data_IF_781730892640
#
_entry.id   IF_781730892640
#
_cell.length_a   1.000
_cell.length_b   1.000
_cell.length_c   1.000
_cell.angle_alpha   90.00
_cell.angle_beta   90.00
_cell.angle_gamma   90.00
#
_symmetry.space_group_name_H-M   'P 1'
#
loop_
_entity.id
_entity.type
_entity.pdbx_description
1 polymer ?
#
# COMPACT_ATOMS: atom_id res chain seq x y z
N UNK A 1 0.19 -12.21 11.46
CA UNK A 1 0.36 -11.25 11.02
C UNK A 1 -1.09 -9.74 11.23
N UNK A 2 -0.64 -9.00 11.60
CA UNK A 2 -1.52 -7.90 11.92
C UNK A 2 -2.76 -7.53 11.01
N UNK A 3 -3.39 -7.48 10.99
CA UNK A 3 -4.62 -7.70 9.90
C UNK A 3 -4.64 -8.11 8.53
N UNK A 4 -3.67 -9.18 8.24
CA UNK A 4 -3.22 -9.71 7.26
C UNK A 4 -5.10 -10.71 6.58
N UNK A 5 -5.62 -10.98 7.41
CA UNK A 5 -7.02 -11.48 7.66
C UNK A 5 -8.53 -10.27 6.43
N UNK A 6 -7.62 -9.20 6.68
CA UNK A 6 -7.99 -8.07 6.09
C UNK A 6 -8.13 -7.96 4.54
N UNK A 7 -7.05 -8.08 4.16
CA UNK A 7 -6.78 -8.55 2.70
C UNK A 7 -7.18 -9.62 2.26
N UNK A 8 -7.81 -9.22 1.10
CA UNK A 8 -8.66 -10.68 0.23
C UNK A 8 -8.19 -10.18 -1.21
N UNK A 9 -8.27 -11.30 -2.26
CA UNK A 9 -8.84 -11.11 -3.70
C UNK A 9 -9.92 -10.59 -3.62
N UNK A 10 -10.22 -10.20 -5.46
CA UNK A 10 -11.62 -9.97 -5.57
C UNK A 10 -12.72 -11.17 -5.50
N UNK A 11 -13.75 -11.76 -5.43
CA UNK A 11 -14.54 -12.28 -5.26
C UNK A 11 -15.22 -12.97 -7.19
N UNK A 12 -15.90 -13.91 -7.34
CA UNK A 12 -16.48 -14.17 -8.32
C UNK A 12 -17.68 -13.29 -9.02
N UNK A 13 -18.14 -12.50 -8.01
CA UNK A 13 -19.11 -11.78 -8.13
C UNK A 13 -18.49 -10.05 -8.84
N UNK A 14 -17.51 -9.85 -8.30
CA UNK A 14 -16.62 -8.97 -8.56
C UNK A 14 -16.16 -9.13 -10.38
N UNK A 15 -15.33 -10.08 -10.92
CA UNK A 15 -15.68 -11.00 -11.93
C UNK A 15 -17.14 -10.18 -13.17
N UNK A 16 -17.77 -11.27 -12.74
CA UNK A 16 -19.13 -10.89 -13.07
C UNK A 16 -19.38 -9.07 -13.70
N UNK A 17 -19.59 -8.09 -12.76
CA UNK A 17 -19.49 -6.78 -12.53
C UNK A 17 -18.53 -6.51 -13.90
N UNK A 18 -17.40 -6.84 -13.52
CA UNK A 18 -15.91 -6.23 -14.54
C UNK A 18 -16.01 -6.61 -16.02
N UNK A 19 -16.61 -7.82 -16.08
CA UNK A 19 -16.72 -8.52 -17.28
C UNK A 19 -17.74 -7.88 -18.30
N UNK A 20 -18.72 -7.49 -17.65
CA UNK A 20 -20.39 -6.80 -17.94
C UNK A 20 -20.01 -5.64 -18.72
N UNK A 21 -18.90 -4.91 -17.68
CA UNK A 21 -18.68 -3.21 -17.75
C UNK A 21 -17.72 -2.81 -19.20
N UNK A 22 -16.77 -4.78 -19.42
CA UNK A 22 -15.93 -4.58 -20.42
C UNK A 22 -16.31 -4.81 -21.76
N UNK A 23 -17.40 -5.95 -21.66
CA UNK A 23 -18.65 -5.95 -22.60
C UNK A 23 -19.42 -4.88 -23.39
N UNK A 24 -19.84 -4.21 -22.57
CA UNK A 24 -20.82 -3.34 -22.99
C UNK A 24 -19.80 -2.17 -23.66
N UNK A 25 -18.28 -1.93 -23.11
CA UNK A 25 -17.38 -0.98 -24.20
C UNK A 25 -16.97 -1.87 -25.31
N UNK A 26 -17.29 -3.16 -25.61
CA UNK A 26 -16.45 -4.08 -26.58
C UNK A 26 -15.09 -4.03 -26.19
N UNK A 27 -14.38 -4.40 -25.08
CA UNK A 27 -13.26 -4.61 -24.86
C UNK A 27 -13.43 -6.24 -24.22
N UNK A 28 -12.01 -6.99 -24.90
CA UNK A 28 -11.92 -8.39 -23.73
C UNK A 28 -12.01 -8.22 -22.74
N UNK A 29 -12.77 -9.51 -22.02
CA UNK A 29 -13.21 -9.74 -20.45
C UNK A 29 -12.23 -10.32 -19.78
N UNK A 30 -12.34 -11.09 -19.13
CA UNK A 30 -11.14 -12.51 -18.16
C UNK A 30 -11.59 -13.28 -18.78
N UNK A 31 -12.07 -13.99 -20.10
CA UNK A 31 -12.80 -14.91 -20.99
C UNK A 31 -11.95 -14.46 -21.74
N UNK A 32 -11.55 -13.66 -22.60
CA UNK A 32 -10.83 -13.69 -23.28
C UNK A 32 -9.43 -13.97 -23.31
N UNK A 33 -8.60 -14.69 -22.41
CA UNK A 33 -7.68 -14.66 -22.16
C UNK A 33 -6.47 -14.18 -22.94
N UNK A 34 -6.33 -14.62 -24.22
CA UNK A 34 -4.97 -14.00 -25.35
C UNK A 34 -4.73 -12.85 -25.53
N UNK A 35 -6.79 -12.51 -26.16
CA UNK A 35 -6.67 -10.77 -26.09
C UNK A 35 -6.28 -9.91 -24.80
N UNK A 36 -7.08 -10.58 -24.28
CA UNK A 36 -6.68 -9.24 -22.51
C UNK A 36 -5.15 -9.77 -21.86
N UNK A 37 -4.59 -10.84 -22.04
CA UNK A 37 -3.48 -10.89 -21.64
C UNK A 37 -2.29 -9.92 -22.83
N UNK A 38 -2.88 -10.01 -24.17
CA UNK A 38 -1.41 -9.10 -24.53
C UNK A 38 -2.15 -7.62 -24.67
N UNK A 39 -3.24 -7.24 -24.09
CA UNK A 39 -3.13 -5.68 -23.41
C UNK A 39 -2.72 -5.48 -22.15
N UNK A 40 -2.44 -6.61 -21.32
CA UNK A 40 -1.73 -6.33 -20.10
C UNK A 40 -0.48 -6.13 -20.00
N UNK A 41 -0.05 -6.93 -21.00
CA UNK A 41 1.38 -7.18 -21.38
C UNK A 41 1.65 -5.96 -21.98
N UNK A 42 1.16 -5.25 -22.84
CA UNK A 42 1.28 -3.66 -23.23
C UNK A 42 1.40 -2.84 -22.58
N UNK A 43 0.21 -2.55 -21.29
CA UNK A 43 0.00 -2.05 -20.04
C UNK A 43 1.06 -2.38 -19.06
N UNK A 44 2.04 -3.33 -19.16
CA UNK A 44 3.02 -3.20 -18.45
C UNK A 44 4.23 -3.22 -18.59
N UNK A 45 4.33 -3.21 -20.06
CA UNK A 45 5.52 -2.49 -20.53
C UNK A 45 6.05 -0.87 -20.62
N UNK A 46 4.77 -0.52 -20.95
CA UNK A 46 4.42 0.95 -20.62
C UNK A 46 4.78 1.54 -19.65
N UNK A 47 4.41 0.69 -18.34
CA UNK A 47 4.93 1.24 -16.93
C UNK A 47 6.54 1.19 -16.33
N UNK A 48 6.83 -0.21 -17.10
CA UNK A 48 8.24 -0.72 -16.90
C UNK A 48 8.94 0.54 -17.97
N UNK A 49 8.48 1.61 -18.85
CA UNK A 49 9.11 1.72 -19.44
C UNK A 49 9.27 3.94 -18.37
N UNK A 50 10.68 4.14 -18.28
CA UNK A 50 10.31 5.21 -17.05
C UNK A 50 10.37 6.34 -18.33
N UNK A 51 10.13 6.43 -19.48
CA UNK A 51 10.55 7.61 -20.11
C UNK A 51 9.20 7.22 -20.95
N UNK A 52 8.46 6.80 -20.45
CA UNK A 52 6.56 7.18 -20.82
C UNK A 52 5.66 8.08 -19.93
N UNK A 53 5.25 9.08 -20.34
CA UNK A 53 4.02 9.08 -19.32
C UNK A 53 2.72 8.13 -19.60
N UNK A 54 1.93 7.96 -18.54
CA UNK A 54 0.65 7.18 -18.19
C UNK A 54 0.12 6.93 -19.69
N UNK A 55 -0.04 5.43 -20.05
CA UNK A 55 -0.92 4.96 -20.99
C UNK A 55 -2.60 5.22 -20.84
N UNK A 56 -2.63 6.34 -21.79
CA UNK A 56 -4.37 6.68 -21.65
C UNK A 56 -5.63 5.56 -21.31
N UNK A 57 -6.41 5.79 -20.26
CA UNK A 57 -7.48 5.13 -20.73
C UNK A 57 -8.47 4.21 -22.27
N UNK A 58 -8.29 5.11 -22.86
CA UNK A 58 -8.75 4.56 -24.18
C UNK A 58 -8.17 3.43 -24.65
N UNK A 59 -6.76 3.14 -24.70
CA UNK A 59 -6.06 2.61 -25.07
C UNK A 59 -5.78 1.43 -24.05
N UNK A 60 -5.41 1.76 -23.17
CA UNK A 60 -5.45 0.58 -21.74
C UNK A 60 -6.55 -0.13 -20.86
N UNK A 61 -7.99 0.67 -21.81
CA UNK A 61 -9.13 0.64 -20.79
C UNK A 61 -9.47 -1.19 -20.58
N UNK A 62 -9.59 -2.09 -20.95
CA UNK A 62 -9.42 -3.23 -20.82
C UNK A 62 -8.62 -3.90 -19.74
N UNK A 63 -7.14 -3.47 -20.05
CA UNK A 63 -6.31 -4.46 -19.31
C UNK A 63 -6.29 -3.41 -17.79
N UNK A 64 -6.62 -1.99 -17.85
CA UNK A 64 -6.71 -1.31 -16.30
C UNK A 64 -8.22 -1.83 -15.65
N UNK A 65 -9.05 -2.16 -16.33
CA UNK A 65 -10.13 -2.33 -15.87
C UNK A 65 -10.46 -3.76 -15.51
N UNK A 66 -10.10 -4.52 -16.45
CA UNK A 66 -10.10 -6.38 -16.02
C UNK A 66 -8.40 -7.04 -15.27
N UNK A 67 -7.95 -5.71 -15.47
CA UNK A 67 -6.95 -6.71 -14.47
C UNK A 67 -6.24 -5.80 -13.45
N UNK A 68 -5.17 -4.53 -14.28
CA UNK A 68 -4.46 -3.82 -12.81
C UNK A 68 -5.86 -3.15 -11.74
N UNK A 69 -6.98 -3.05 -11.72
CA UNK A 69 -8.07 -2.94 -10.94
C UNK A 69 -7.82 -3.58 -9.70
N UNK A 70 -7.96 -5.22 -10.44
CA UNK A 70 -8.04 -6.57 -9.92
C UNK A 70 -7.43 -6.38 -8.90
N UNK A 71 -5.98 -6.32 -9.26
CA UNK A 71 -4.79 -6.44 -8.57
C UNK A 71 -4.40 -5.50 -7.59
N UNK A 72 -4.29 -4.35 -8.03
CA UNK A 72 -4.85 -3.29 -7.28
C UNK A 72 -5.28 -2.60 -5.78
N UNK A 73 -7.04 -3.41 -5.72
CA UNK A 73 -8.33 -3.47 -4.94
C UNK A 73 -7.04 -3.92 -3.49
N UNK A 74 -6.41 -5.52 -3.71
CA UNK A 74 -6.15 -5.63 -2.60
C UNK A 74 -4.77 -5.36 -2.03
N UNK A 75 -4.20 -4.25 -2.65
CA UNK A 75 -3.06 -3.53 -2.24
C UNK A 75 -3.06 -2.31 -1.68
N UNK A 76 -4.71 -1.55 -1.70
CA UNK A 76 -4.93 -0.65 -1.30
C UNK A 76 -5.78 -1.01 -0.02
N UNK A 77 -6.22 -2.14 0.30
CA UNK A 77 -6.55 -2.85 1.27
C UNK A 77 -5.19 -2.98 2.37
N UNK A 78 -4.01 -3.64 1.93
CA UNK A 78 -2.62 -3.61 2.09
C UNK A 78 -2.25 -2.96 2.98
N UNK A 79 -2.68 -1.54 2.88
CA UNK A 79 -2.08 -0.43 2.65
C UNK A 79 -2.44 -0.02 4.10
N UNK A 80 -3.72 -0.16 4.21
CA UNK A 80 -4.96 0.47 5.31
C UNK A 80 -4.93 -0.71 6.23
N UNK A 81 -4.76 -1.83 6.13
CA UNK A 81 -4.81 -2.81 7.64
C UNK A 81 -4.45 -2.23 8.63
N UNK A 82 -3.38 -1.73 8.52
CA UNK A 82 -2.87 -1.57 10.17
C UNK A 82 -4.30 -0.86 10.97
N UNK A 83 -4.37 0.57 10.34
CA UNK A 83 -5.12 1.79 10.36
C UNK A 83 -6.37 1.40 10.90
N UNK A 84 -7.18 0.28 9.81
CA UNK A 84 -8.38 -0.61 10.16
C UNK A 84 -8.50 -1.63 11.73
N UNK A 85 -7.69 -2.49 11.71
CA UNK A 85 -7.13 -3.44 12.16
C UNK A 85 -6.69 -2.47 14.00
N UNK A 86 -6.31 -1.29 13.99
CA UNK A 86 -5.50 -0.84 15.10
C UNK A 86 -7.00 0.32 16.26
N UNK A 87 -8.15 0.33 14.95
CA UNK A 87 -9.24 1.13 15.60
C UNK A 87 -8.98 2.67 15.03
N UNK A 88 -7.86 3.26 14.53
CA UNK A 88 -7.46 4.22 13.70
C UNK A 88 -7.81 5.13 12.58
N UNK A 89 -9.27 5.12 12.51
CA UNK A 89 -10.03 5.29 11.75
C UNK A 89 -11.01 5.63 12.69
N UNK A 90 -11.56 6.86 12.16
CA UNK A 90 -13.33 7.47 12.41
C UNK A 90 -13.80 6.32 12.73
N UNK A 91 -15.26 6.36 13.21
CA UNK A 91 -16.04 5.26 13.44
C UNK A 91 -17.77 5.77 13.96
N UNK A 92 -18.00 7.08 14.32
CA UNK A 92 -18.54 7.53 14.83
C UNK A 92 -19.56 8.61 13.48
N UNK A 93 -18.74 8.70 12.87
CA UNK A 93 -19.46 9.94 11.66
C UNK A 93 -19.08 9.34 9.89
N UNK A 94 -19.60 9.69 9.00
CA UNK A 94 -18.87 9.36 7.82
C UNK A 94 -17.43 9.31 8.09
N UNK A 95 -16.50 8.39 7.08
CA UNK A 95 -15.47 8.52 6.71
C UNK A 95 -14.93 9.18 5.34
N UNK A 96 -14.43 10.66 5.63
CA UNK A 96 -14.24 11.31 4.78
C UNK A 96 -12.36 10.99 3.68
N UNK A 97 -12.82 10.06 2.91
CA UNK A 97 -11.64 9.75 1.96
C UNK A 97 -11.46 10.14 0.60
N UNK A 98 -10.22 11.10 0.46
CA UNK A 98 -9.69 11.67 -0.74
C UNK A 98 -9.21 10.79 -1.36
N UNK A 99 -8.98 10.41 -2.49
CA UNK A 99 -8.75 9.41 -3.57
C UNK A 99 -7.40 10.50 -4.84
N UNK A 100 -6.12 10.50 -4.68
CA UNK A 100 -5.61 11.61 -5.71
C UNK A 100 -5.00 10.32 -6.36
N UNK A 101 -4.97 10.63 -7.82
CA UNK A 101 -4.90 9.90 -9.14
C UNK A 101 -5.88 8.75 -9.05
N UNK A 102 -6.95 8.57 -8.73
CA UNK A 102 -8.18 7.54 -8.63
C UNK A 102 -8.33 6.73 -9.43
N UNK A 103 -7.88 7.32 -10.57
CA UNK A 103 -8.44 6.08 -11.48
C UNK A 103 -9.95 5.62 -11.71
N UNK A 104 -9.66 4.25 -11.43
CA UNK A 104 -11.29 3.63 -11.12
C UNK A 104 -11.23 3.48 -9.71
N UNK A 105 -10.81 4.19 -8.90
CA UNK A 105 -10.71 4.10 -7.37
C UNK A 105 -10.10 3.13 -6.82
N UNK A 106 -9.01 2.12 -7.09
CA UNK A 106 -8.75 1.07 -6.61
C UNK A 106 -8.24 1.23 -4.99
N UNK A 107 -7.42 2.14 -4.65
CA UNK A 107 -7.00 2.25 -3.60
C UNK A 107 -8.20 2.70 -2.50
N UNK A 108 -9.01 3.23 -2.96
CA UNK A 108 -10.92 3.62 -2.40
C UNK A 108 -10.99 2.31 -1.79
N UNK A 109 -11.59 1.70 -2.75
CA UNK A 109 -12.21 0.47 -2.95
C UNK A 109 -11.65 -0.56 -1.85
N UNK A 110 -10.46 -0.53 -1.69
CA UNK A 110 -8.78 -1.18 -0.98
C UNK A 110 -9.76 -1.13 0.45
N UNK A 111 -9.63 0.38 1.05
CA UNK A 111 -10.26 0.71 1.89
C UNK A 111 -11.29 0.25 2.32
N UNK A 112 -12.45 0.18 1.46
CA UNK A 112 -13.99 0.15 1.76
C UNK A 112 -13.77 -1.54 2.68
N UNK A 113 -13.28 -2.51 1.36
CA UNK A 113 -13.44 -3.97 1.61
C UNK A 113 -12.23 -3.99 3.21
N UNK A 114 -11.19 -3.59 3.54
CA UNK A 114 -10.84 -3.78 4.47
C UNK A 114 -11.44 -3.67 5.59
N UNK A 115 -12.73 -2.38 5.63
CA UNK A 115 -13.32 -1.94 6.94
C UNK A 115 -14.30 -2.92 6.69
N UNK A 116 -15.17 -3.76 5.94
CA UNK A 116 -15.40 -4.31 5.59
C UNK A 116 -15.58 -5.51 6.44
N UNK A 117 -13.79 -5.85 5.86
CA UNK A 117 -13.50 -7.22 6.32
C UNK A 117 -12.97 -7.30 7.75
N UNK A 118 -12.62 -6.10 8.48
CA UNK A 118 -12.76 -6.20 10.27
C UNK A 118 -13.97 -5.96 10.52
N UNK A 119 -15.45 -6.54 9.85
CA UNK A 119 -16.56 -6.24 10.78
C UNK A 119 -17.39 -5.28 10.76
N UNK A 120 -16.67 -3.73 10.33
CA UNK A 120 -16.98 -2.69 10.31
C UNK A 120 -18.13 -2.15 9.52
N UNK A 121 -18.75 -2.68 8.43
CA UNK A 121 -19.74 -2.21 7.39
C UNK A 121 -20.66 -1.47 7.80
N UNK A 122 -20.96 -1.06 8.91
CA UNK A 122 -21.85 0.09 9.60
C UNK A 122 -21.13 1.60 9.35
N UNK A 123 -20.07 1.60 9.06
CA UNK A 123 -18.80 2.52 8.64
C UNK A 123 -19.26 3.46 6.96
N UNK A 124 -20.04 4.40 7.32
CA UNK A 124 -20.36 5.31 6.07
C UNK A 124 -19.36 5.78 5.58
N UNK A 125 -18.80 5.78 4.07
CA UNK A 125 -17.84 6.19 3.55
C UNK A 125 -18.00 7.55 2.41
N UNK A 126 -17.62 8.65 2.53
CA UNK A 126 -17.76 9.81 1.55
C UNK A 126 -16.36 10.09 0.93
N UNK A 127 -16.47 9.13 0.06
CA UNK A 127 -15.24 9.30 -0.91
C UNK A 127 -15.20 10.91 -2.35
N UNK A 128 -13.81 11.19 -2.08
CA UNK A 128 -13.75 12.23 -3.21
C UNK A 128 -12.32 12.20 -4.26
N UNK A 129 -12.67 11.73 -5.27
CA UNK A 129 -11.98 11.46 -6.10
C UNK A 129 -11.53 12.23 -7.11
N UNK A 130 -9.99 12.16 -7.35
CA UNK A 130 -9.23 13.36 -8.00
C UNK A 130 -8.35 12.80 -9.03
N UNK A 131 -8.32 12.72 -10.64
CA UNK A 131 -7.53 12.68 -11.55
C UNK A 131 -7.79 13.45 -12.72
N UNK A 132 -6.73 13.62 -13.00
CA UNK A 132 -7.00 14.18 -14.64
C UNK A 132 -7.64 13.59 -15.73
N UNK A 133 -7.50 12.26 -15.58
CA UNK A 133 -8.40 11.44 -16.60
C UNK A 133 -9.70 11.35 -16.28
N UNK A 134 -10.17 12.19 -16.98
CA UNK A 134 -12.35 11.82 -16.85
C UNK A 134 -12.73 10.58 -17.17
N UNK A 135 -11.84 10.10 -18.12
CA UNK A 135 -12.94 8.44 -18.51
C UNK A 135 -11.98 7.47 -17.65
N UNK A 136 -11.20 7.81 -17.05
CA UNK A 136 -10.76 6.71 -15.89
C UNK A 136 -11.77 7.11 -14.84
N UNK A 137 -12.11 8.21 -14.07
CA UNK A 137 -13.35 8.39 -13.22
C UNK A 137 -14.54 8.37 -13.40
N UNK A 138 -15.10 8.08 -14.88
CA UNK A 138 -16.13 7.79 -15.36
C UNK A 138 -16.16 6.23 -15.59
N UNK A 139 -15.66 5.77 -15.35
CA UNK A 139 -15.75 3.61 -15.66
C UNK A 139 -15.39 3.66 -13.96
N UNK A 140 -14.75 4.24 -13.14
CA UNK A 140 -14.90 4.43 -11.74
C UNK A 140 -16.05 4.32 -11.56
N UNK A 141 -16.72 5.87 -11.64
CA UNK A 141 -18.30 5.93 -11.32
C UNK A 141 -18.89 4.52 -11.82
N UNK A 142 -18.65 4.17 -12.97
CA UNK A 142 -19.71 2.79 -13.48
C UNK A 142 -19.31 1.89 -12.47
N UNK A 143 -18.02 1.16 -11.82
CA UNK A 143 -17.96 0.39 -11.22
C UNK A 143 -18.76 0.26 -10.27
N UNK A 144 -18.75 1.48 -9.33
CA UNK A 144 -19.57 1.71 -7.89
C UNK A 144 -20.89 2.06 -8.17
N UNK A 145 -21.72 2.67 -9.07
CA UNK A 145 -23.05 2.03 -9.42
C UNK A 145 -23.37 0.34 -9.77
N UNK A 146 -22.56 0.22 -10.71
CA UNK A 146 -22.89 -1.78 -11.09
C UNK A 146 -22.57 -2.20 -9.57
N UNK A 147 -22.11 -2.25 -8.32
CA UNK A 147 -21.62 -2.91 -7.06
C UNK A 147 -22.78 -2.58 -6.04
N UNK A 148 -23.02 -1.37 -6.30
CA UNK A 148 -24.37 -0.46 -5.30
C UNK A 148 -25.78 -1.55 -5.69
N UNK A 149 -25.83 -1.89 -7.24
CA UNK A 149 -26.96 -2.77 -7.56
C UNK A 149 -27.19 -3.84 -7.40
N UNK A 150 -25.71 -4.11 -7.05
CA UNK A 150 -25.51 -6.08 -6.77
C UNK A 150 -25.54 -5.94 -5.18
N UNK A 151 -26.32 -4.84 -4.27
CA UNK A 151 -26.19 -4.59 -3.05
C UNK A 151 -24.75 -5.12 -2.39
N UNK A 152 -23.94 -4.51 -2.80
CA UNK A 152 -22.40 -4.31 -2.20
C UNK A 152 -22.31 -3.10 -1.41
N UNK A 153 -21.55 -2.90 -0.61
CA UNK A 153 -21.23 -1.68 0.45
C UNK A 153 -20.87 -0.45 -0.63
N UNK A 154 -22.28 0.10 -0.55
CA UNK A 154 -21.62 1.56 -1.29
C UNK A 154 -21.17 2.86 -0.60
N UNK A 155 -20.42 3.26 -1.37
CA UNK A 155 -19.87 4.38 -0.36
C UNK A 155 -20.51 6.11 -1.32
N UNK A 156 -20.71 7.27 -1.47
CA UNK A 156 -21.05 8.11 -1.87
C UNK A 156 -19.53 8.74 -2.65
N UNK A 157 -19.43 9.09 -3.55
CA UNK A 157 -18.75 9.58 -4.50
C UNK A 157 -18.91 10.76 -4.93
N UNK A 158 -18.27 11.67 -4.51
CA UNK A 158 -17.55 13.18 -5.77
C UNK A 158 -16.14 12.55 -6.53
N UNK A 159 -16.67 13.27 -8.25
CA UNK A 159 -15.12 13.27 -8.71
C UNK A 159 -15.14 14.75 -9.13
N UNK A 160 -14.05 14.78 -9.02
CA UNK A 160 -13.41 16.01 -9.40
C UNK A 160 -12.27 15.65 -10.90
N UNK A 161 -12.20 16.03 -11.71
CA UNK A 161 -11.77 16.02 -13.44
C UNK A 161 -10.54 17.02 -12.96
N UNK A 162 -9.06 17.29 -12.70
CA UNK A 162 -8.74 18.02 -12.66
C UNK A 162 -6.78 17.42 -11.78
N UNK A 163 -6.14 18.44 -12.42
CA UNK A 163 -4.40 17.62 -11.47
C UNK A 163 -4.80 18.02 -10.06
N UNK A 164 -3.73 18.03 -9.27
CA UNK A 164 -3.05 17.59 -8.21
C UNK A 164 -3.14 19.26 -6.95
N UNK A 165 -3.08 20.36 -8.25
CA UNK A 165 -3.41 22.13 -7.48
C UNK A 165 -5.01 21.67 -7.06
N UNK A 166 -6.05 21.00 -8.04
CA UNK A 166 -7.77 21.55 -7.88
C UNK A 166 -7.81 21.12 -5.88
N UNK A 167 -6.96 20.12 -5.66
CA UNK A 167 -7.59 19.42 -4.25
C UNK A 167 -7.22 20.02 -3.28
N UNK A 168 -6.37 21.56 -3.06
CA UNK A 168 -6.35 22.48 -1.87
C UNK A 168 -7.59 22.99 -1.81
N UNK A 169 -8.41 23.31 -2.40
CA UNK A 169 -9.64 23.97 -2.18
C UNK A 169 -11.11 22.78 -1.84
N UNK A 170 -10.59 21.51 -1.58
CA UNK A 170 -11.54 20.26 -1.74
C UNK A 170 -12.21 20.15 -0.21
N UNK A 171 -11.19 20.87 1.16
CA UNK A 171 -11.42 20.94 2.33
C UNK A 171 -10.42 19.44 3.08
N UNK A 172 -11.14 19.62 4.15
CA UNK A 172 -10.77 18.45 5.24
C UNK A 172 -10.83 16.79 5.09
N UNK A 173 -9.84 16.29 5.08
CA UNK A 173 -10.38 14.27 4.86
C UNK A 173 -9.63 13.74 6.53
N UNK A 174 -10.30 12.68 6.80
CA UNK A 174 -9.85 11.67 7.30
C UNK A 174 -8.72 10.84 6.98
N UNK A 175 -8.78 10.46 5.87
CA UNK A 175 -7.64 9.64 5.06
C UNK A 175 -7.48 10.03 3.41
N UNK A 176 -6.45 10.31 3.12
CA UNK A 176 -5.79 10.56 1.81
C UNK A 176 -4.97 9.34 0.85
N UNK A 177 -5.68 9.05 0.25
CA UNK A 177 -5.14 8.09 -0.65
C UNK A 177 -4.25 8.26 -1.82
N UNK A 178 -2.78 7.91 -1.92
CA UNK A 178 -2.26 8.02 -3.17
C UNK A 178 -1.80 6.84 -3.83
N UNK A 179 -2.22 6.08 -4.76
CA UNK A 179 -2.03 4.71 -5.10
C UNK A 179 -0.92 5.15 -6.84
N UNK A 180 -0.05 4.97 -6.91
CA UNK A 180 0.80 4.76 -8.14
C UNK A 180 1.15 6.43 -8.49
N UNK A 181 0.94 7.20 -7.94
CA UNK A 181 0.88 8.91 -8.20
C UNK A 181 2.09 9.14 -8.56
N UNK A 182 3.05 8.81 -7.54
CA UNK A 182 4.46 9.29 -7.40
C UNK A 182 5.37 8.92 -8.63
N UNK A 183 4.86 7.50 -9.00
CA UNK A 183 5.59 6.72 -10.01
C UNK A 183 5.34 7.72 -11.18
N UNK A 184 4.68 8.25 -11.58
CA UNK A 184 3.72 8.77 -13.16
C UNK A 184 3.87 10.14 -13.13
N UNK A 185 4.46 11.03 -11.66
CA UNK A 185 4.68 12.37 -11.73
C UNK A 185 6.08 12.77 -11.75
N UNK A 186 6.31 13.96 -12.69
CA UNK A 186 7.85 14.29 -13.04
C UNK A 186 8.74 13.22 -13.06
N UNK A 187 8.15 12.60 -14.15
CA UNK A 187 8.73 11.54 -14.61
C UNK A 187 10.16 12.84 -15.96
N UNK A 188 11.49 11.96 -15.81
CA UNK A 188 12.43 12.72 -16.08
C UNK A 188 13.30 14.12 -15.61
N UNK A 189 12.76 13.60 -14.41
CA UNK A 189 13.34 14.83 -13.00
C UNK A 189 14.66 14.00 -12.62
N UNK A 190 15.78 14.76 -12.49
CA UNK A 190 16.55 13.79 -11.35
C UNK A 190 16.19 13.41 -10.45
N UNK A 191 16.90 12.35 -9.54
CA UNK A 191 16.39 12.02 -8.55
C UNK A 191 15.79 12.75 -7.59
N UNK A 192 16.95 13.75 -7.22
CA UNK A 192 17.12 14.36 -5.64
C UNK A 192 15.82 15.40 -5.77
N UNK A 193 16.06 16.18 -6.98
CA UNK A 193 15.07 17.26 -7.64
C UNK A 193 13.43 16.70 -7.25
N UNK A 194 13.10 16.00 -7.90
CA UNK A 194 12.40 14.62 -8.05
C UNK A 194 11.92 14.40 -6.46
N UNK A 195 12.08 14.04 -5.58
CA UNK A 195 11.96 13.87 -4.18
C UNK A 195 11.97 15.15 -3.61
N UNK A 196 12.45 15.96 -3.77
CA UNK A 196 12.10 17.18 -3.04
C UNK A 196 10.61 17.59 -3.43
N UNK A 197 10.26 17.90 -4.95
CA UNK A 197 8.70 17.97 -5.60
C UNK A 197 7.77 17.47 -4.68
N UNK A 198 8.01 16.12 -4.73
CA UNK A 198 7.56 14.89 -4.19
C UNK A 198 7.02 14.81 -2.50
N UNK A 199 8.21 15.32 -1.95
CA UNK A 199 7.72 15.52 -0.51
C UNK A 199 7.14 16.90 -0.46
N UNK A 200 7.16 18.17 -1.17
CA UNK A 200 6.38 19.34 -1.64
C UNK A 200 4.82 18.90 -1.86
N UNK A 201 5.16 17.99 -2.50
CA UNK A 201 3.01 17.46 -3.12
C UNK A 201 2.46 17.06 -1.00
N UNK A 202 3.19 16.15 -1.47
CA UNK A 202 2.69 15.36 0.23
C UNK A 202 2.62 16.06 1.45
N UNK A 203 3.60 17.14 1.40
CA UNK A 203 3.53 18.18 2.46
C UNK A 203 2.28 18.93 2.47
N UNK A 204 1.94 19.55 1.42
CA UNK A 204 1.11 20.52 1.12
C UNK A 204 -0.72 19.92 1.15
N UNK A 205 -0.74 18.48 0.95
CA UNK A 205 -1.65 17.19 1.40
C UNK A 205 -1.70 17.59 2.63
N UNK A 206 -1.06 17.05 3.70
CA UNK A 206 -1.15 16.84 4.96
C UNK A 206 -1.44 17.85 5.65
N UNK A 207 -1.11 19.02 4.87
CA UNK A 207 -0.50 20.33 5.99
C UNK A 207 -2.37 21.46 5.86
N UNK A 208 -2.70 21.02 4.05
CA UNK A 208 -4.14 21.58 3.87
C UNK A 208 -5.14 21.21 3.92
N UNK A 209 -5.07 19.57 3.51
CA UNK A 209 -6.03 18.35 3.33
C UNK A 209 -6.25 17.70 4.24
N UNK A 210 -5.59 16.99 4.99
CA UNK A 210 -5.78 16.23 6.07
C UNK A 210 -5.70 16.68 7.57
N UNK A 211 -7.30 15.60 8.29
CA UNK A 211 -7.59 16.23 9.68
C UNK A 211 -6.55 15.95 10.02
N UNK A 212 -6.41 16.05 11.76
CA UNK A 212 -5.27 16.17 12.65
C UNK A 212 -4.65 14.94 13.33
N UNK A 213 -5.90 13.90 13.12
CA UNK A 213 -5.55 12.41 13.59
C UNK A 213 -5.99 11.69 12.27
N UNK A 214 -5.84 12.36 10.78
CA UNK A 214 -5.86 11.54 9.65
C UNK A 214 -4.86 10.84 9.27
N UNK A 215 -4.89 10.37 8.39
CA UNK A 215 -3.62 9.56 7.43
C UNK A 215 -3.73 9.80 5.90
N UNK A 216 -2.48 9.90 5.61
CA UNK A 216 -2.36 10.45 3.83
C UNK A 216 -1.26 8.72 4.01
N UNK A 217 -2.09 7.48 2.89
CA UNK A 217 -1.40 6.61 2.44
C UNK A 217 -1.06 6.37 0.73
N UNK A 218 0.50 6.43 1.04
CA UNK A 218 0.99 6.39 -0.57
C UNK A 218 1.41 4.83 -0.81
N UNK A 219 0.77 4.62 -2.05
CA UNK A 219 1.18 3.13 -2.43
C UNK A 219 1.87 2.91 -3.94
N UNK A 220 2.61 2.19 -3.98
CA UNK A 220 3.61 2.34 -4.78
C UNK A 220 4.31 0.94 -5.79
N UNK A 221 4.99 1.27 -6.44
CA UNK A 221 5.24 -0.56 -6.62
C UNK A 221 6.23 -1.07 -5.97
N UNK A 222 6.52 -2.06 -6.21
CA UNK A 222 7.51 -2.94 -5.22
C UNK A 222 8.90 -3.03 -5.73
N UNK A 223 8.99 -2.09 -7.32
CA UNK A 223 10.35 -2.00 -7.43
C UNK A 223 11.71 -1.30 -6.66
N UNK A 224 12.99 -1.62 -6.55
CA UNK A 224 14.16 -1.14 -6.16
C UNK A 224 13.62 0.18 -6.34
N UNK A 225 13.98 1.26 -7.31
CA UNK A 225 14.42 2.15 -7.41
C UNK A 225 12.93 3.04 -6.70
N UNK A 226 11.79 2.72 -7.31
CA UNK A 226 10.63 3.24 -6.96
C UNK A 226 10.47 3.34 -5.21
N UNK A 227 10.66 2.30 -4.56
CA UNK A 227 10.71 1.94 -3.37
C UNK A 227 11.66 2.97 -2.60
N UNK A 228 12.68 2.45 -3.03
CA UNK A 228 14.04 3.71 -2.26
C UNK A 228 13.58 5.37 -2.63
N UNK A 229 12.91 5.71 -3.66
CA UNK A 229 12.47 6.52 -3.89
C UNK A 229 11.71 7.26 -2.52
N UNK A 230 10.63 6.45 -2.71
CA UNK A 230 9.59 6.46 -1.33
C UNK A 230 10.04 6.29 0.07
N UNK A 231 11.14 5.53 0.54
CA UNK A 231 11.87 5.42 1.57
C UNK A 231 12.60 7.35 1.90
N UNK A 232 13.13 7.93 0.59
CA UNK A 232 13.57 8.92 0.88
C UNK A 232 12.87 9.95 1.15
N UNK A 233 11.62 10.19 0.37
CA UNK A 233 10.62 10.99 0.93
C UNK A 233 9.86 10.62 2.12
N UNK A 234 9.90 9.51 2.35
CA UNK A 234 9.97 8.77 4.13
C UNK A 234 10.13 9.95 4.96
N UNK A 235 12.16 9.42 4.86
CA UNK A 235 13.19 10.60 5.41
C UNK A 235 12.73 12.13 5.67
N UNK A 236 13.05 12.79 4.95
CA UNK A 236 12.56 13.97 4.44
C UNK A 236 11.01 14.52 4.86
N UNK A 237 9.82 13.76 4.86
CA UNK A 237 8.72 14.07 5.66
C UNK A 237 9.13 14.06 7.52
N UNK A 238 9.51 13.30 8.07
CA UNK A 238 9.56 12.95 9.42
C UNK A 238 10.61 14.00 9.96
N UNK A 239 11.67 14.74 8.58
CA UNK A 239 12.93 15.70 9.15
C UNK A 239 11.97 16.65 9.24
N UNK A 240 10.73 16.95 8.85
CA UNK A 240 9.63 17.97 8.80
C UNK A 240 8.80 18.34 9.84
N UNK A 241 9.06 16.76 10.97
CA UNK A 241 7.97 16.56 11.84
C UNK A 241 6.83 15.88 11.79
N UNK A 242 6.60 15.36 10.53
CA UNK A 242 5.45 14.55 10.42
C UNK A 242 5.70 12.83 11.01
N UNK A 243 4.97 12.35 11.32
CA UNK A 243 5.16 11.14 11.94
C UNK A 243 4.68 9.75 10.90
N UNK A 244 5.30 8.88 10.82
CA UNK A 244 5.19 7.48 10.16
C UNK A 244 4.18 6.70 11.06
N UNK A 245 3.05 6.32 10.41
CA UNK A 245 2.38 5.10 11.38
C UNK A 245 2.74 3.65 10.91
N UNK A 246 2.81 3.91 9.38
CA UNK A 246 2.85 1.79 9.05
C UNK A 246 3.74 2.37 7.07
N UNK A 247 4.58 1.21 7.37
CA UNK A 247 5.07 0.26 7.48
C UNK A 247 6.22 0.24 8.92
N UNK A 248 6.79 1.52 9.08
CA UNK A 248 7.79 1.61 9.71
C UNK A 248 7.22 2.08 11.33
N UNK A 249 8.22 1.00 12.11
CA UNK A 249 7.33 1.51 13.80
C UNK A 249 8.43 2.24 14.01
N UNK A 250 9.73 3.32 13.54
CA UNK A 250 10.46 4.34 14.22
C UNK A 250 10.73 5.62 13.12
N UNK A 251 11.01 6.34 13.58
CA UNK A 251 11.24 7.66 12.73
C UNK A 251 12.70 7.90 12.71
N UNK A 252 13.59 6.77 12.81
CA UNK A 252 14.82 7.15 12.64
C UNK A 252 15.16 7.27 11.00
N UNK A 253 16.51 7.52 10.92
CA UNK A 253 16.59 6.95 9.08
C UNK A 253 16.54 5.51 8.71
N UNK A 254 15.77 5.18 7.67
CA UNK A 254 15.73 4.50 6.91
C UNK A 254 16.76 3.58 6.55
N UNK A 255 17.36 2.05 7.20
CA UNK A 255 18.67 1.46 7.32
C UNK A 255 18.61 0.69 6.03
N UNK A 256 17.26 0.22 5.16
CA UNK A 256 17.53 0.05 3.57
C UNK A 256 17.68 1.22 3.10
N UNK A 257 18.31 2.40 2.64
CA UNK A 257 18.72 3.00 1.89
C UNK A 257 20.47 3.07 2.40
N UNK A 258 21.13 2.26 3.25
CA UNK A 258 22.43 2.05 3.61
C UNK A 258 23.17 1.84 2.83
N UNK A 259 22.49 0.69 2.03
CA UNK A 259 22.99 -0.09 0.47
C UNK A 259 22.45 0.01 -0.33
N UNK A 260 22.93 0.26 -1.40
CA UNK A 260 22.09 0.34 -2.77
C UNK A 260 21.77 -1.02 -3.14
N UNK A 261 21.40 -1.94 -2.73
CA UNK A 261 21.22 -3.17 -3.31
C UNK A 261 19.87 -3.14 -2.41
N UNK A 262 19.68 -2.65 -1.65
CA UNK A 262 18.77 -2.61 -0.36
C UNK A 262 17.39 -2.41 -0.51
N UNK A 263 16.30 -2.61 -0.68
CA UNK A 263 14.95 -2.01 -0.72
C UNK A 263 13.83 -2.76 0.26
N UNK A 264 12.73 -2.07 0.80
CA UNK A 264 11.54 -2.92 2.09
C UNK A 264 10.60 -2.61 1.10
N UNK A 265 9.92 -3.52 0.97
CA UNK A 265 8.57 -3.67 0.33
C UNK A 265 8.01 -4.44 1.20
N UNK A 266 6.73 -4.09 0.92
CA UNK A 266 5.51 -5.48 1.68
C UNK A 266 5.19 -6.65 0.95
N UNK A 267 5.27 -8.62 0.78
CA UNK A 267 4.69 -9.25 0.25
C UNK A 267 3.79 -9.95 1.12
N UNK A 268 2.48 -10.04 0.57
CA UNK A 268 1.77 -10.58 1.64
C UNK A 268 1.12 -11.43 0.53
N UNK A 269 0.77 -12.79 1.26
CA UNK A 269 0.17 -14.18 0.97
C UNK A 269 -0.86 -13.93 0.54
N UNK A 270 -1.09 -13.08 -0.45
CA UNK A 270 -2.59 -12.93 -1.26
C UNK A 270 -2.18 -13.37 -2.61
N UNK A 271 -2.94 -14.51 -3.29
CA UNK A 271 -2.99 -14.52 -4.84
C UNK A 271 -3.31 -13.93 -5.91
N UNK A 272 -3.13 -13.56 -7.12
CA UNK A 272 -5.00 -13.43 -7.93
C UNK A 272 -5.61 -14.51 -7.72
N UNK A 273 -7.27 -13.96 -8.01
CA UNK A 273 -7.84 -14.05 -8.15
C UNK A 273 -8.04 -15.35 -9.32
N UNK A 274 -8.42 -16.88 -9.06
CA UNK A 274 -8.33 -18.14 -10.03
C UNK A 274 -8.44 -17.84 -11.66
N UNK A 275 -9.48 -16.93 -11.64
CA UNK A 275 -9.86 -16.45 -12.99
C UNK A 275 -8.80 -15.60 -13.95
N UNK A 276 -8.02 -14.83 -12.96
CA UNK A 276 -6.91 -13.86 -13.70
C UNK A 276 -5.96 -14.81 -13.73
N UNK A 277 -5.68 -15.81 -13.51
CA UNK A 277 -4.42 -16.40 -13.47
C UNK A 277 -3.89 -17.10 -14.62
N UNK A 278 -5.04 -17.76 -15.63
CA UNK A 278 -4.43 -17.94 -17.10
C UNK A 278 -3.68 -16.59 -17.83
N UNK A 279 -4.20 -15.19 -17.00
CA UNK A 279 -4.20 -14.40 -18.19
C UNK A 279 -3.02 -13.63 -17.47
N UNK A 280 -2.72 -13.57 -16.29
CA UNK A 280 -1.21 -13.25 -15.89
C UNK A 280 -0.16 -13.97 -16.27
N UNK A 281 -0.28 -15.62 -16.55
CA UNK A 281 0.91 -16.57 -16.57
C UNK A 281 0.66 -16.10 -17.93
N UNK A 282 -0.05 -15.93 -19.12
CA UNK A 282 0.08 -15.34 -20.79
C UNK A 282 0.99 -14.37 -20.74
N UNK A 283 0.40 -13.12 -20.09
CA UNK A 283 1.36 -11.45 -19.91
C UNK A 283 2.48 -11.97 -19.44
N UNK A 284 2.85 -13.54 -18.63
CA UNK A 284 4.72 -13.20 -17.91
C UNK A 284 4.46 -12.45 -16.91
N UNK A 285 3.43 -11.93 -16.10
CA UNK A 285 3.74 -11.39 -15.09
C UNK A 285 3.17 -12.49 -13.37
N UNK A 286 3.39 -12.05 -12.16
CA UNK A 286 3.54 -12.68 -11.26
C UNK A 286 1.96 -12.89 -10.71
N UNK A 287 1.71 -13.67 -10.36
CA UNK A 287 0.06 -14.44 -9.80
C UNK A 287 -0.04 -14.79 -8.32
N UNK A 288 1.53 -14.79 -7.59
CA UNK A 288 1.45 -15.13 -6.68
C UNK A 288 1.93 -14.20 -5.33
N UNK A 289 1.03 -14.46 -4.53
CA UNK A 289 1.57 -13.14 -3.59
C UNK A 289 1.17 -11.68 -4.58
N UNK A 290 1.04 -10.64 -2.98
CA UNK A 290 0.88 -9.67 -3.21
C UNK A 290 1.81 -8.52 -2.76
N UNK A 291 2.81 -7.87 -3.92
CA UNK A 291 3.79 -7.28 -3.48
C UNK A 291 3.54 -5.65 -4.10
N UNK A 292 4.24 -4.59 -3.37
CA UNK A 292 3.94 -3.53 -3.30
C UNK A 292 5.15 -2.79 -2.12
N UNK A 293 5.19 -1.24 -2.26
CA UNK A 293 5.92 -0.61 -1.26
C UNK A 293 4.71 0.21 -0.60
N UNK A 294 4.60 0.94 -0.13
CA UNK A 294 3.24 2.03 1.33
C UNK A 294 4.38 2.45 2.07
N UNK A 295 3.43 3.65 2.34
CA UNK A 295 3.91 4.53 2.99
C UNK A 295 2.48 5.61 3.95
N UNK A 296 2.06 5.38 5.39
CA UNK A 296 0.97 5.92 5.98
C UNK A 296 1.84 6.74 6.95
N UNK A 297 1.25 7.91 6.41
CA UNK A 297 1.77 9.31 7.34
C UNK A 297 1.09 9.87 8.14
N UNK A 298 0.94 10.51 9.25
CA UNK A 298 0.49 11.71 9.99
C UNK A 298 0.63 12.71 10.41
N UNK A 299 0.29 13.50 10.58
CA UNK A 299 0.85 14.72 11.43
C UNK A 299 1.82 14.81 12.85
N UNK A 300 2.77 15.91 13.16
CA UNK A 300 2.74 15.76 14.17
C UNK A 300 2.19 15.58 15.59
N UNK A 301 2.17 14.72 16.78
CA UNK A 301 1.73 14.85 17.87
C UNK A 301 0.80 13.44 17.64
N UNK A 302 -0.16 12.96 16.58
CA UNK A 302 -0.72 11.73 16.15
C UNK A 302 0.01 10.63 16.79
N UNK A 303 -1.06 9.76 16.83
CA UNK A 303 -0.42 8.57 17.57
C UNK A 303 0.13 7.64 16.34
N UNK A 304 1.17 7.16 16.86
CA UNK A 304 1.76 6.26 15.51
C UNK A 304 1.34 4.81 15.59
N UNK A 305 1.45 3.52 15.12
CA UNK A 305 1.14 2.12 15.27
C UNK A 305 1.73 1.95 16.53
N UNK A 306 3.43 2.04 16.66
CA UNK A 306 3.34 1.31 18.29
C UNK A 306 2.97 1.76 19.11
N UNK A 307 2.06 2.77 19.34
CA UNK A 307 1.02 3.69 20.39
C UNK A 307 -0.04 3.28 20.11
N UNK A 308 -0.71 2.77 19.22
CA UNK A 308 -1.91 2.43 18.75
C UNK A 308 -2.02 0.56 19.28
N UNK A 309 -0.80 0.18 19.46
CA UNK A 309 -0.32 -1.51 19.47
C UNK A 309 -0.54 -1.54 21.18
N UNK A 310 -0.61 -0.32 21.80
CA UNK A 310 -0.87 -0.23 23.35
C UNK A 310 0.91 -1.23 24.09
N UNK A 311 2.08 -0.46 23.89
CA UNK A 311 3.03 -1.11 23.78
C UNK A 311 3.36 -1.09 25.69
N UNK A 312 3.54 -2.58 26.11
CA UNK A 312 4.64 -2.54 27.51
C UNK A 312 5.74 -1.88 27.62
N UNK A 313 5.67 -0.76 28.64
CA UNK A 313 6.91 0.25 28.22
C UNK A 313 8.25 -1.00 28.59
N UNK A 314 9.99 -0.65 27.64
CA UNK A 314 10.85 -1.20 27.60
C UNK A 314 10.84 -2.88 26.77
N UNK A 315 9.40 -2.74 26.28
CA UNK A 315 9.26 -3.86 24.93
C UNK A 315 10.03 -3.44 23.91
N UNK A 316 11.24 -3.91 23.03
CA UNK A 316 11.57 -3.85 21.60
C UNK A 316 10.50 -4.40 21.03
N UNK A 317 9.89 -3.49 19.90
CA UNK A 317 9.51 -4.08 18.37
C UNK A 317 9.68 -3.90 17.40
N UNK A 318 9.51 -5.01 16.90
CA UNK A 318 10.44 -5.40 15.20
C UNK A 318 9.59 -5.89 14.52
N UNK A 319 9.69 -5.28 13.13
CA UNK A 319 8.24 -5.48 12.16
C UNK A 319 9.98 -6.67 11.31
N UNK A 320 8.85 -8.16 10.59
CA UNK A 320 9.71 -8.57 10.06
C UNK A 320 9.65 -7.85 8.32
N UNK A 321 10.74 -7.49 7.88
CA UNK A 321 11.26 -7.15 6.64
C UNK A 321 11.59 -8.27 5.30
N UNK A 322 11.79 -9.38 5.71
CA UNK A 322 12.24 -10.71 4.95
C UNK A 322 11.04 -11.68 5.32
N UNK A 323 10.98 -12.71 4.47
CA UNK A 323 11.28 -14.18 4.69
C UNK A 323 11.51 -14.66 5.70
N UNK A 324 11.23 -15.57 6.66
CA UNK A 324 12.11 -16.92 7.45
C UNK A 324 12.79 -17.53 6.20
N UNK A 325 14.28 -17.18 6.65
CA UNK A 325 15.23 -18.04 5.41
C UNK A 325 15.94 -19.28 5.93
N UNK A 326 15.44 -19.98 5.71
CA UNK A 326 15.62 -21.61 6.54
C UNK A 326 17.30 -22.09 5.85
N UNK A 327 18.06 -22.98 6.87
CA UNK A 327 19.11 -23.62 6.53
C UNK A 327 19.32 -24.48 7.95
N UNK A 328 20.18 -25.22 7.01
CA UNK A 328 21.22 -26.59 7.90
C UNK A 328 21.05 -26.02 9.45
N UNK A 329 20.12 -26.10 10.59
CA UNK A 329 20.24 -25.76 11.84
C UNK A 329 19.95 -24.52 12.40
N UNK A 330 19.38 -23.89 11.60
CA UNK A 330 18.96 -22.38 11.57
C UNK A 330 18.02 -21.85 10.79
N UNK A 331 16.69 -20.70 11.25
CA UNK A 331 15.91 -20.16 10.87
C UNK A 331 16.72 -18.63 11.39
N UNK A 332 16.56 -17.87 10.01
CA UNK A 332 17.15 -16.59 10.02
C UNK A 332 16.25 -15.54 9.07
N UNK A 333 15.97 -13.88 9.70
CA UNK A 333 14.80 -13.16 9.53
C UNK A 333 15.88 -11.83 9.43
N UNK A 334 15.41 -10.86 8.40
CA UNK A 334 15.40 -9.36 8.46
C UNK A 334 14.47 -8.77 9.34
N UNK A 335 14.50 -8.39 10.66
CA UNK A 335 13.96 -6.89 11.60
C UNK A 335 14.26 -6.13 11.36
N UNK A 336 13.21 -4.50 11.49
CA UNK A 336 13.47 -3.40 11.32
C UNK A 336 12.46 -2.91 12.84
N UNK A 337 12.82 -2.36 13.27
CA UNK A 337 12.58 -1.11 14.47
C UNK A 337 13.63 -0.89 15.02
N UNK A 338 12.73 0.01 16.48
CA UNK A 338 13.46 0.34 17.51
C UNK A 338 14.31 -0.46 18.25
N UNK A 339 15.31 -0.21 18.55
CA UNK A 339 16.31 -0.94 19.70
C UNK A 339 16.76 0.24 20.90
N UNK A 340 16.69 -0.56 22.14
CA UNK A 340 17.62 0.23 23.35
C UNK A 340 18.92 -0.48 23.10
N UNK A 341 19.66 0.83 22.73
CA UNK A 341 21.22 0.53 22.92
C UNK A 341 21.39 1.66 23.88
N UNK A 342 22.00 1.25 25.08
CA UNK A 342 22.44 1.82 26.44
C UNK A 342 21.40 3.49 26.52
N UNK A 343 20.75 3.03 26.04
CA UNK A 343 18.88 4.07 26.62
C UNK A 343 18.79 5.06 25.32
N UNK A 344 19.43 5.37 24.47
CA UNK A 344 19.10 5.76 23.02
C UNK A 344 18.11 4.56 22.15
N UNK A 345 17.06 5.30 21.55
CA UNK A 345 16.60 4.46 20.63
C UNK A 345 17.34 4.19 19.04
N UNK A 346 18.03 3.21 18.82
CA UNK A 346 18.25 3.39 17.37
C UNK A 346 17.74 2.52 16.65
N UNK A 347 17.41 2.70 15.13
CA UNK A 347 16.88 2.03 14.40
C UNK A 347 17.89 1.09 13.90
N UNK A 348 17.71 -0.05 13.35
CA UNK A 348 18.37 -0.88 13.49
C UNK A 348 17.77 -1.87 11.97
N UNK A 349 18.18 -2.05 11.15
CA UNK A 349 18.12 -3.67 10.54
C UNK A 349 19.18 -4.81 10.50
N UNK A 350 18.40 -5.54 11.74
CA UNK A 350 19.17 -6.96 12.60
C UNK A 350 18.69 -8.12 11.65
N UNK A 351 19.51 -9.33 11.63
CA UNK A 351 19.35 -10.11 11.70
C UNK A 351 18.68 -11.00 12.93
N UNK A 352 17.74 -11.70 12.77
CA UNK A 352 16.97 -12.46 13.82
C UNK A 352 18.56 -13.46 14.19
N UNK A 353 19.30 -13.26 15.58
CA UNK A 353 19.83 -14.12 16.10
C UNK A 353 19.93 -15.59 15.81
N UNK A 354 20.65 -16.81 16.18
CA UNK A 354 20.30 -18.12 15.71
C UNK A 354 19.82 -18.52 16.80
N UNK A 355 18.01 -19.02 16.54
CA UNK A 355 17.29 -20.05 16.89
C UNK A 355 17.63 -21.37 17.67
N UNK A 356 17.87 -21.69 18.38
CA UNK A 356 19.05 -23.04 18.84
C UNK A 356 17.63 -23.74 19.02
N UNK A 357 17.51 -24.93 18.26
CA UNK A 357 16.26 -25.70 18.94
C UNK A 357 15.97 -25.86 20.34
N UNK A 358 16.25 -25.40 21.24
CA UNK A 358 15.94 -25.38 22.82
C UNK A 358 14.79 -24.34 22.87
N UNK A 359 14.90 -23.79 22.67
CA UNK A 359 13.85 -22.28 23.10
C UNK A 359 11.97 -22.58 22.48
N UNK A 360 11.25 -21.93 23.23
CA UNK A 360 10.06 -22.45 22.89
C UNK A 360 9.72 -21.42 21.92
N UNK A 361 9.92 -20.99 20.60
CA UNK A 361 9.70 -20.43 19.58
C UNK A 361 8.92 -21.21 18.43
N UNK A 362 8.18 -22.04 18.99
CA UNK A 362 7.20 -22.31 18.02
C UNK A 362 6.49 -21.48 16.78
N UNK A 363 6.05 -20.44 17.89
CA UNK A 363 5.49 -19.34 16.66
C UNK A 363 6.75 -18.72 15.72
N UNK A 364 7.80 -18.73 16.01
CA UNK A 364 8.45 -18.28 14.35
C UNK A 364 8.39 -18.55 13.63
N UNK A 365 8.16 -19.78 13.43
CA UNK A 365 7.90 -20.59 12.00
C UNK A 365 6.53 -20.41 10.95
N UNK A 366 5.59 -19.92 12.01
CA UNK A 366 4.29 -19.22 11.30
C UNK A 366 4.54 -18.06 11.04
N UNK A 367 5.71 -16.85 10.96
CA UNK A 367 5.65 -15.60 11.26
C UNK A 367 6.59 -15.38 9.90
N UNK A 368 5.30 -14.37 8.92
CA UNK A 368 5.43 -13.89 8.02
C UNK A 368 6.24 -12.65 7.82
N UNK A 369 6.60 -12.35 6.57
CA UNK A 369 7.11 -10.80 6.08
C UNK A 369 5.86 -9.87 6.65
N UNK A 370 6.03 -8.54 6.97
CA UNK A 370 5.20 -7.60 7.72
C UNK A 370 4.61 -7.88 9.39
N UNK A 371 4.68 -9.28 9.80
CA UNK A 371 4.55 -9.16 11.32
C UNK A 371 5.31 -8.39 12.25
N UNK A 372 4.55 -7.97 12.78
CA UNK A 372 5.14 -7.19 14.18
C UNK A 372 5.24 -8.20 15.19
N UNK A 373 6.79 -8.27 15.51
CA UNK A 373 7.23 -9.26 17.01
C UNK A 373 7.36 -8.01 18.26
N UNK A 374 7.39 -8.40 19.20
CA UNK A 374 7.09 -8.18 20.78
C UNK A 374 8.86 -9.22 21.11
N UNK A 375 9.91 -8.86 21.28
CA UNK A 375 10.89 -9.55 22.09
C UNK A 375 10.89 -8.22 23.06
N UNK A 376 11.14 -9.58 24.35
CA UNK A 376 11.31 -9.46 25.72
C UNK A 376 11.82 -10.67 26.51
N UNK A 377 13.73 -10.58 26.69
CA UNK A 377 14.19 -9.22 26.54
C UNK A 377 14.51 -8.94 25.00
N UNK A 378 14.71 -8.05 24.55
CA UNK A 378 15.71 -8.03 23.26
C UNK A 378 16.33 -8.65 22.51
N UNK A 379 16.51 -9.87 21.90
CA UNK A 379 17.49 -10.58 22.06
C UNK A 379 18.91 -9.33 21.32
N UNK A 380 20.30 -9.88 21.80
CA UNK A 380 21.29 -9.67 21.22
C UNK A 380 21.46 -9.69 19.88
N UNK A 381 20.87 -8.50 19.04
CA UNK A 381 21.01 -8.35 18.00
C UNK A 381 22.31 -7.57 17.55
N UNK A 382 23.36 -8.95 17.08
CA UNK A 382 24.74 -9.01 16.36
C UNK A 382 24.27 -7.82 15.34
N UNK A 383 24.63 -6.89 15.52
CA UNK A 383 25.28 -5.63 14.17
C UNK A 383 26.07 -6.51 13.31
N UNK A 384 25.61 -6.32 12.16
CA UNK A 384 26.65 -6.78 11.01
C UNK A 384 27.65 -5.26 10.61
N UNK A 385 28.63 -5.12 12.08
CA UNK A 385 29.52 -4.11 11.78
C UNK A 385 30.30 -4.03 10.70
N UNK A 386 30.76 -5.46 10.10
CA UNK A 386 31.57 -5.54 8.64
C UNK A 386 30.59 -5.92 7.48
N UNK A 387 30.49 -5.23 6.67
CA UNK A 387 30.73 -5.27 5.30
C UNK A 387 30.27 -4.24 4.48
#
# INVERSE_FOLDING_TARGET
MFGANLVKPLEQDWRETLDDLARARGWPTSRDVAKLSARVADLSRAYNDSMHARAPMRDAGAARLVFAFVRDVPKGAGAVRELVATGSLPSDRPLRVLDVGAGLGAMTWGLVRAIEAAGRSSVEVEATWVDEDALALQLGRDIVNARARAGSHAFELRRVAGRLAAVAELGKFDVILAGHVLSELDVGTPADARVAQHVMVLRRLIDRNLEQDGALVVVEPALRDRTRHLHRIRGALVSLGFRVFAPCLHGAPCPALVRDSDWCHEDLAVDLPPWLIPVARLAGLRHQGLTFSYLVMRKGGSRGLVDALNPRPGAGRLRLVSEIMRSKGKSEAFLCGEFADGGALVAARGRVARLRRHHDHANWIQLKRGDVVTLDPAPELKRDESR
#
